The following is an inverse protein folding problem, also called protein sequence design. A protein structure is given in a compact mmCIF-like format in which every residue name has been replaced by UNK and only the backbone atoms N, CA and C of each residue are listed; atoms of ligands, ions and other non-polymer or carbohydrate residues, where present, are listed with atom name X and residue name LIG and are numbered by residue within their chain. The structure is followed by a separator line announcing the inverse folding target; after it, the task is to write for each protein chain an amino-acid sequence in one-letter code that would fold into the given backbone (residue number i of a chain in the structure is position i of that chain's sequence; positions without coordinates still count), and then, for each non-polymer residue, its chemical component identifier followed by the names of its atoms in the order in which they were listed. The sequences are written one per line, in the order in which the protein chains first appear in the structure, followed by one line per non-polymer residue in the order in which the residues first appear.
data_IF_646019232224
#
_entry.id   IF_646019232224
#
_cell.length_a   1.000
_cell.length_b   1.000
_cell.length_c   1.000
_cell.angle_alpha   90.00
_cell.angle_beta   90.00
_cell.angle_gamma   90.00
#
_symmetry.space_group_name_H-M   'P 1'
#
loop_
_entity.id
_entity.type
_entity.pdbx_description
1 polymer ?
#
# COMPACT_ATOMS: atom_id res chain seq x y z
N UNK A 1 -40.31 10.14 -21.41
CA UNK A 1 -39.93 11.04 -20.69
C UNK A 1 -38.21 11.27 -21.03
N UNK A 2 -37.69 10.27 -20.85
CA UNK A 2 -35.90 10.12 -21.75
C UNK A 2 -35.68 11.26 -23.06
N UNK A 3 -37.28 11.68 -23.46
CA UNK A 3 -36.89 12.88 -24.54
C UNK A 3 -36.56 14.38 -24.11
N UNK A 4 -37.52 14.34 -23.54
CA UNK A 4 -37.56 15.38 -22.79
C UNK A 4 -36.36 16.06 -21.49
N UNK A 5 -35.86 14.95 -20.94
CA UNK A 5 -34.50 15.11 -20.43
C UNK A 5 -33.60 15.25 -21.31
N UNK A 6 -33.66 14.37 -22.68
CA UNK A 6 -32.22 14.73 -23.66
C UNK A 6 -32.40 15.82 -24.17
N UNK A 7 -33.53 16.55 -24.51
CA UNK A 7 -33.98 18.03 -24.95
C UNK A 7 -33.23 19.01 -24.10
N UNK A 8 -33.21 18.93 -22.51
CA UNK A 8 -33.03 19.74 -21.63
C UNK A 8 -31.58 20.18 -21.69
N UNK A 9 -31.16 19.12 -21.52
CA UNK A 9 -29.16 19.32 -22.17
C UNK A 9 -29.08 19.60 -23.21
N UNK A 10 -29.39 19.82 -24.20
CA UNK A 10 -29.21 20.33 -25.09
C UNK A 10 -29.66 21.70 -25.53
N UNK A 11 -30.37 21.87 -24.59
CA UNK A 11 -30.77 23.84 -24.58
C UNK A 11 -29.69 24.61 -24.28
N UNK A 12 -29.60 25.86 -24.79
CA UNK A 12 -28.86 26.87 -24.81
C UNK A 12 -28.46 27.40 -23.53
N UNK A 13 -29.94 27.73 -22.79
CA UNK A 13 -29.39 27.96 -21.28
C UNK A 13 -28.47 26.88 -20.96
N UNK A 14 -29.42 25.85 -21.15
CA UNK A 14 -28.38 24.44 -20.36
C UNK A 14 -26.41 24.37 -20.77
N UNK A 15 -26.56 24.52 -21.93
CA UNK A 15 -25.03 24.42 -22.49
C UNK A 15 -24.38 25.22 -21.41
N UNK A 16 -24.66 26.78 -21.63
CA UNK A 16 -24.14 27.97 -21.08
C UNK A 16 -23.47 27.65 -19.49
N UNK A 17 -24.62 27.00 -19.00
CA UNK A 17 -24.45 26.40 -17.14
C UNK A 17 -23.70 25.27 -17.49
N UNK A 18 -23.49 24.35 -18.05
CA UNK A 18 -22.62 23.11 -18.26
C UNK A 18 -21.14 23.89 -19.07
N UNK A 19 -21.05 25.09 -19.58
CA UNK A 19 -19.91 25.60 -20.21
C UNK A 19 -19.33 26.33 -18.52
N UNK A 20 -20.03 27.32 -17.91
CA UNK A 20 -19.55 27.56 -16.72
C UNK A 20 -18.99 26.37 -15.81
N UNK A 21 -20.09 25.32 -15.85
CA UNK A 21 -19.54 24.25 -14.91
C UNK A 21 -18.12 23.92 -15.13
N UNK A 22 -17.98 23.26 -16.34
CA UNK A 22 -16.67 22.80 -17.09
C UNK A 22 -15.27 23.67 -16.71
N UNK A 23 -15.73 25.33 -17.09
CA UNK A 23 -14.61 25.75 -17.02
C UNK A 23 -14.23 26.44 -15.17
N UNK A 24 -15.34 26.41 -14.63
CA UNK A 24 -14.61 26.34 -13.22
C UNK A 24 -13.94 24.87 -12.52
N UNK A 25 -13.92 23.76 -13.44
CA UNK A 25 -13.06 23.26 -13.01
C UNK A 25 -11.83 23.00 -13.93
N UNK A 26 -11.32 23.38 -14.96
CA UNK A 26 -10.16 23.79 -15.38
C UNK A 26 -9.71 25.10 -14.32
N UNK A 27 -10.31 26.10 -14.36
CA UNK A 27 -9.27 26.98 -12.90
C UNK A 27 -9.21 26.51 -11.87
N UNK A 28 -9.92 25.76 -11.20
CA UNK A 28 -9.59 25.36 -9.88
C UNK A 28 -9.00 23.77 -10.19
N UNK A 29 -9.38 23.06 -11.62
CA UNK A 29 -8.38 21.71 -11.19
C UNK A 29 -8.89 20.57 -10.71
N UNK A 30 -9.32 19.23 -11.19
CA UNK A 30 -9.74 18.11 -11.19
C UNK A 30 -8.67 17.38 -10.54
N UNK A 31 -7.89 17.70 -10.46
CA UNK A 31 -6.37 16.76 -10.00
C UNK A 31 -6.78 16.40 -8.76
N UNK A 32 -6.90 16.98 -7.55
CA UNK A 32 -7.27 15.98 -6.29
C UNK A 32 -8.10 15.46 -6.14
N UNK A 33 -9.22 15.34 -6.93
CA UNK A 33 -10.61 14.56 -7.26
C UNK A 33 -9.82 12.97 -7.34
N UNK A 34 -8.83 12.78 -8.47
CA UNK A 34 -8.30 11.68 -8.51
C UNK A 34 -7.09 11.00 -7.69
N UNK A 35 -6.78 11.85 -6.93
CA UNK A 35 -6.05 11.94 -5.65
C UNK A 35 -6.63 11.69 -4.46
N UNK A 36 -7.81 10.43 -4.38
CA UNK A 36 -8.47 10.06 -3.79
C UNK A 36 -8.69 8.70 -3.63
N UNK A 37 -6.90 8.55 -3.72
CA UNK A 37 -6.81 7.55 -3.13
C UNK A 37 -6.65 7.69 -1.72
N UNK A 38 -7.49 6.71 -0.85
CA UNK A 38 -7.44 7.42 0.75
C UNK A 38 -5.89 7.24 1.35
N UNK A 39 -5.81 8.47 1.90
CA UNK A 39 -4.92 8.99 2.31
C UNK A 39 -4.39 8.02 3.69
N UNK A 40 -4.36 6.50 3.55
CA UNK A 40 -4.44 5.57 4.33
C UNK A 40 -3.25 5.63 5.48
N UNK A 41 -2.51 6.36 5.28
CA UNK A 41 -1.07 6.26 6.25
C UNK A 41 -1.64 6.01 7.38
N UNK A 42 -0.56 5.55 8.61
CA UNK A 42 -0.56 5.14 10.01
C UNK A 42 0.36 5.97 10.65
N UNK A 43 1.59 6.69 9.58
CA UNK A 43 2.21 7.19 10.51
C UNK A 43 3.24 7.81 9.03
N UNK A 44 4.41 8.84 8.55
CA UNK A 44 5.13 9.19 8.27
C UNK A 44 6.57 9.85 9.11
N UNK A 45 7.71 9.45 8.92
CA UNK A 45 8.68 9.67 9.19
C UNK A 45 9.87 10.16 8.27
N UNK A 46 10.12 11.26 7.91
CA UNK A 46 10.81 12.16 7.23
C UNK A 46 9.85 12.74 5.80
N UNK A 47 10.57 11.73 5.07
CA UNK A 47 9.81 11.57 3.79
C UNK A 47 9.21 10.26 3.31
N UNK A 48 9.40 9.53 4.49
CA UNK A 48 8.94 7.84 4.07
C UNK A 48 7.55 7.98 5.01
N UNK A 49 6.71 7.08 4.50
CA UNK A 49 5.47 7.31 4.62
C UNK A 49 5.05 5.56 4.97
N UNK A 50 4.39 5.48 5.78
CA UNK A 50 3.68 4.02 6.53
C UNK A 50 2.32 4.18 5.99
N UNK A 51 2.01 3.45 4.91
CA UNK A 51 0.58 2.93 4.66
C UNK A 51 -0.11 1.60 5.58
N UNK A 52 -1.49 1.96 5.50
CA UNK A 52 -2.44 1.08 6.83
C UNK A 52 -2.12 -0.12 6.06
N UNK A 53 -2.06 -0.29 4.97
CA UNK A 53 -2.18 -1.80 4.33
C UNK A 53 -0.87 -2.62 5.00
N UNK A 54 0.18 -1.62 5.49
CA UNK A 54 1.49 -2.28 5.78
C UNK A 54 1.38 -2.35 7.39
N UNK A 55 0.34 -1.93 7.85
CA UNK A 55 0.17 -1.89 9.16
C UNK A 55 -1.01 -2.97 9.50
N UNK A 56 -2.07 -3.42 8.41
CA UNK A 56 -3.11 -4.43 8.89
C UNK A 56 -2.28 -5.95 8.44
N UNK A 57 -1.90 -5.40 7.43
CA UNK A 57 -0.76 -7.11 7.10
C UNK A 57 0.18 -7.28 7.98
N UNK A 58 1.46 -6.38 8.83
CA UNK A 58 1.55 -6.83 9.75
C UNK A 58 1.14 -7.17 11.20
N UNK A 59 -0.62 -6.73 11.62
CA UNK A 59 -1.37 -7.10 13.06
C UNK A 59 -1.98 -8.36 11.89
N UNK A 60 -2.62 -9.08 10.69
CA UNK A 60 -2.56 -10.28 10.23
C UNK A 60 -1.60 -11.39 10.70
N UNK A 61 -0.33 -10.94 10.18
CA UNK A 61 0.48 -11.76 10.22
C UNK A 61 0.78 -12.26 11.86
N UNK A 62 0.98 -10.99 12.51
CA UNK A 62 1.46 -11.39 13.86
C UNK A 62 0.36 -12.12 14.87
N UNK A 63 -0.95 -12.00 14.71
CA UNK A 63 -2.30 -12.64 15.29
C UNK A 63 -2.34 -13.77 14.34
N UNK A 64 -1.63 -13.98 13.58
CA UNK A 64 -1.89 -15.53 12.92
C UNK A 64 -0.40 -16.49 13.31
N UNK A 65 0.31 -15.86 13.94
CA UNK A 65 2.02 -16.21 14.42
C UNK A 65 1.47 -16.64 15.99
N UNK A 66 0.69 -15.80 16.69
CA UNK A 66 0.24 -15.82 18.27
C UNK A 66 -0.71 -17.25 17.78
N UNK A 67 -1.81 -16.88 17.31
CA UNK A 67 -3.09 -18.40 17.27
C UNK A 67 -2.11 -19.67 16.60
N UNK A 68 -1.56 -19.76 15.71
CA UNK A 68 -0.60 -20.93 15.99
C UNK A 68 0.08 -21.36 17.19
N UNK A 69 1.02 -20.42 17.53
CA UNK A 69 1.09 -20.90 19.07
C UNK A 69 0.29 -20.82 20.62
N UNK A 70 -0.91 -20.70 20.51
CA UNK A 70 -1.91 -20.51 20.98
C UNK A 70 -2.48 -21.93 21.20
N UNK A 71 -2.60 -22.39 19.65
CA UNK A 71 -3.57 -23.52 19.18
C UNK A 71 -4.96 -22.96 19.03
N UNK A 72 -5.62 -21.99 19.17
CA UNK A 72 -6.83 -21.12 19.33
C UNK A 72 -6.68 -19.83 18.42
N UNK A 73 -7.91 -19.12 17.73
CA UNK A 73 -7.60 -17.67 17.05
C UNK A 73 -7.97 -16.54 17.91
N UNK A 74 -6.43 -15.44 18.11
CA UNK A 74 -6.80 -14.53 19.25
C UNK A 74 -7.28 -13.15 18.62
N UNK A 75 -8.47 -12.97 18.97
CA UNK A 75 -9.38 -11.72 19.26
C UNK A 75 -8.66 -10.40 19.02
N UNK A 76 -8.81 -9.62 18.41
CA UNK A 76 -8.77 -8.35 18.25
C UNK A 76 -8.66 -7.70 19.76
N UNK A 77 -9.17 -7.90 19.99
CA UNK A 77 -9.34 -7.23 21.38
C UNK A 77 -8.43 -7.48 22.58
N UNK A 78 -7.96 -9.03 22.35
CA UNK A 78 -6.79 -9.43 23.06
C UNK A 78 -5.61 -8.97 22.96
N UNK A 79 -5.45 -8.92 21.45
CA UNK A 79 -4.33 -8.40 20.74
C UNK A 79 -4.24 -6.43 21.11
N UNK A 80 -5.28 -5.90 21.43
CA UNK A 80 -4.86 -4.29 21.76
C UNK A 80 -4.74 -4.30 23.11
N UNK A 81 -5.31 -5.51 24.20
CA UNK A 81 -5.12 -5.00 25.39
C UNK A 81 -3.53 -5.66 25.81
N UNK A 82 -2.83 -6.37 24.69
CA UNK A 82 -1.22 -6.90 24.76
C UNK A 82 -0.70 -5.90 24.18
N UNK A 83 -0.62 -4.98 23.37
CA UNK A 83 -0.24 -3.78 22.83
C UNK A 83 0.14 -4.47 21.55
N UNK A 84 -0.05 -5.38 21.01
CA UNK A 84 0.37 -5.80 19.94
C UNK A 84 0.14 -5.04 18.58
N UNK A 85 -0.53 -4.06 18.43
CA UNK A 85 -0.94 -2.98 17.65
C UNK A 85 0.21 -2.11 17.96
N UNK A 86 0.24 -1.34 19.04
CA UNK A 86 1.67 -0.51 19.29
C UNK A 86 2.92 -1.18 19.21
N UNK A 87 2.97 -2.40 18.98
CA UNK A 87 4.33 -2.89 19.00
C UNK A 87 4.42 -3.20 17.13
N UNK A 88 3.76 -3.58 16.28
CA UNK A 88 3.70 -3.69 15.16
C UNK A 88 3.81 -2.25 14.64
N UNK A 89 2.99 -1.29 15.20
CA UNK A 89 3.30 0.14 14.53
C UNK A 89 4.48 0.62 14.84
N UNK A 90 5.22 0.76 15.93
CA UNK A 90 6.67 1.02 16.57
C UNK A 90 7.77 -0.17 15.88
N UNK A 91 7.85 -0.81 15.37
CA UNK A 91 8.04 -1.91 14.32
C UNK A 91 8.58 -0.70 13.01
N UNK A 92 7.54 -0.58 12.53
CA UNK A 92 6.98 -0.26 11.52
C UNK A 92 7.26 1.40 11.30
N UNK A 93 7.21 2.08 12.10
CA UNK A 93 8.07 3.42 12.37
C UNK A 93 9.39 3.52 12.15
N UNK A 94 10.00 2.61 12.57
CA UNK A 94 11.51 2.40 13.13
C UNK A 94 12.24 1.92 12.17
N UNK A 95 11.71 1.18 11.19
CA UNK A 95 12.09 0.28 9.81
C UNK A 95 12.12 2.03 8.62
N UNK A 96 10.83 2.47 8.76
CA UNK A 96 10.46 3.61 8.40
C UNK A 96 11.93 4.74 8.51
N UNK A 97 12.23 5.06 9.70
CA UNK A 97 13.36 5.79 9.85
C UNK A 97 14.29 5.29 9.66
N UNK A 98 14.65 4.35 9.68
CA UNK A 98 16.25 3.46 9.19
C UNK A 98 15.82 3.77 7.82
N UNK A 99 15.24 3.50 7.10
CA UNK A 99 15.06 4.14 5.64
C UNK A 99 15.32 5.53 5.54
N UNK A 100 14.70 6.20 6.34
CA UNK A 100 14.61 7.34 5.60
C UNK A 100 16.51 8.06 6.74
N UNK A 101 16.90 7.67 7.37
CA UNK A 101 18.46 8.32 7.41
C UNK A 101 19.53 7.32 6.75
N UNK A 102 18.96 6.12 6.04
CA UNK A 102 20.33 5.34 4.75
C UNK A 102 19.69 6.57 3.71
N UNK A 103 19.42 7.00 3.37
CA UNK A 103 18.52 7.80 2.17
C UNK A 103 19.11 9.06 2.19
N UNK A 104 18.93 9.70 3.67
CA UNK A 104 19.72 11.05 3.89
C UNK A 104 21.06 10.89 3.74
N UNK A 105 21.74 9.29 3.98
CA UNK A 105 23.20 9.21 3.45
C UNK A 105 23.73 8.90 2.63
N UNK A 106 22.78 8.79 1.24
CA UNK A 106 22.58 8.17 0.30
C UNK A 106 23.07 7.03 -0.01
N UNK A 107 22.53 6.49 1.08
CA UNK A 107 23.20 4.38 1.06
C UNK A 107 22.43 3.97 0.45
N UNK A 108 22.11 3.44 -0.87
CA UNK A 108 21.14 2.58 -1.61
C UNK A 108 21.82 1.06 -1.46
N UNK A 109 20.78 0.17 -1.51
CA UNK A 109 21.48 -0.84 -1.97
C UNK A 109 21.44 -0.92 -3.71
N UNK A 110 22.39 -1.71 -4.44
CA UNK A 110 22.24 -1.63 -6.02
C UNK A 110 21.19 -2.49 -6.28
N UNK A 111 20.45 -2.21 -7.99
CA UNK A 111 19.33 -3.37 -8.44
C UNK A 111 20.18 -4.61 -8.51
N UNK A 112 21.33 -5.02 -8.80
CA UNK A 112 21.83 -5.65 -8.89
C UNK A 112 21.90 -6.90 -7.66
N UNK A 113 22.66 -6.19 -6.81
CA UNK A 113 22.34 -6.63 -5.27
C UNK A 113 21.31 -7.00 -4.47
N UNK A 114 19.92 -6.20 -4.88
CA UNK A 114 19.07 -6.94 -4.51
C UNK A 114 18.59 -8.05 -5.16
N UNK A 115 18.49 -7.70 -6.66
CA UNK A 115 18.02 -9.26 -7.39
C UNK A 115 19.20 -10.66 -7.10
N UNK A 116 20.25 -10.26 -6.68
CA UNK A 116 21.21 -11.29 -6.79
C UNK A 116 20.90 -12.02 -5.51
N UNK A 117 20.34 -11.02 -4.38
CA UNK A 117 20.20 -11.65 -2.93
C UNK A 117 18.38 -12.36 -2.84
N UNK A 118 17.45 -11.76 -4.01
CA UNK A 118 16.52 -12.73 -4.36
C UNK A 118 16.77 -13.90 -5.24
N UNK A 119 17.62 -14.11 -5.97
CA UNK A 119 17.77 -15.25 -6.64
C UNK A 119 18.34 -15.84 -5.92
N UNK A 120 19.06 -15.73 -5.01
CA UNK A 120 20.13 -16.96 -4.10
C UNK A 120 19.32 -16.87 -3.04
N UNK A 121 17.72 -17.08 -2.77
CA UNK A 121 17.13 -17.25 -1.65
C UNK A 121 16.53 -18.54 -1.86
N UNK A 122 16.63 -19.48 -1.12
CA UNK A 122 15.80 -20.82 -1.36
C UNK A 122 14.39 -20.35 -1.19
N UNK A 123 13.79 -19.84 -0.88
CA UNK A 123 12.41 -19.52 -0.25
C UNK A 123 11.49 -18.94 -1.40
N UNK A 124 12.30 -18.85 -2.88
CA UNK A 124 11.86 -18.03 -4.15
C UNK A 124 12.72 -19.17 -5.27
N UNK A 125 12.79 -20.15 -4.69
CA UNK A 125 13.54 -21.42 -5.95
C UNK A 125 12.27 -22.32 -6.07
N UNK A 126 12.11 -22.96 -7.24
CA UNK A 126 11.23 -23.70 -7.84
C UNK A 126 12.28 -25.22 -7.55
N UNK A 127 11.31 -26.44 -7.44
CA UNK A 127 11.53 -27.83 -7.61
C UNK A 127 13.46 -28.45 -7.91
N UNK A 128 13.32 -27.48 -9.09
CA UNK A 128 14.78 -27.22 -9.58
C UNK A 128 16.30 -26.74 -9.04
N UNK A 129 15.67 -26.08 -7.91
CA UNK A 129 16.67 -25.40 -7.00
C UNK A 129 16.73 -23.64 -8.08
N UNK A 130 15.90 -23.43 -8.81
CA UNK A 130 16.33 -22.27 -9.69
C UNK A 130 15.08 -21.51 -9.40
N UNK A 131 15.64 -19.93 -9.54
CA UNK A 131 14.99 -18.81 -9.44
C UNK A 131 13.37 -18.78 -9.94
N UNK A 132 12.37 -19.01 -9.14
CA UNK A 132 10.96 -19.40 -9.60
C UNK A 132 9.98 -18.29 -9.63
N UNK A 133 9.75 -17.00 -10.96
CA UNK A 133 9.04 -15.52 -10.41
C UNK A 133 7.72 -15.98 -10.45
N UNK A 134 7.22 -17.35 -10.54
CA UNK A 134 5.71 -17.25 -10.46
C UNK A 134 5.62 -17.80 -9.13
N UNK A 135 6.86 -18.55 -8.32
CA UNK A 135 6.66 -18.27 -7.27
C UNK A 135 6.97 -17.48 -6.04
N UNK A 136 8.04 -16.57 -6.08
CA UNK A 136 8.18 -15.29 -5.90
C UNK A 136 6.84 -14.41 -5.57
N UNK A 137 6.27 -14.28 -6.79
CA UNK A 137 5.23 -13.03 -6.95
C UNK A 137 4.05 -13.83 -6.10
N UNK A 138 3.94 -15.24 -5.95
CA UNK A 138 2.76 -15.66 -5.59
C UNK A 138 3.19 -15.52 -3.85
N UNK A 139 4.12 -16.31 -3.76
CA UNK A 139 4.64 -15.91 -1.76
C UNK A 139 4.70 -14.49 -1.54
N UNK A 140 4.74 -13.75 -2.32
CA UNK A 140 4.94 -12.14 -1.77
C UNK A 140 3.08 -11.95 -1.66
N UNK A 141 2.88 -11.84 -2.50
CA UNK A 141 1.08 -11.73 -2.43
C UNK A 141 0.00 -12.76 -1.22
N UNK A 142 0.89 -14.08 -0.74
CA UNK A 142 0.49 -14.92 -0.12
C UNK A 142 0.82 -13.68 1.41
N UNK A 143 1.98 -13.26 1.53
CA UNK A 143 2.21 -12.14 2.24
C UNK A 143 1.79 -10.83 2.37
N UNK A 144 0.81 -10.11 1.44
CA UNK A 144 0.26 -9.01 0.96
C UNK A 144 1.46 -7.98 0.70
N UNK A 145 2.06 -8.34 -0.14
CA UNK A 145 3.73 -7.30 -0.90
C UNK A 145 3.03 -7.71 -2.16
N UNK A 146 3.98 -6.19 -2.68
CA UNK A 146 4.16 -6.38 -4.50
C UNK A 146 5.62 -6.71 -4.41
N UNK A 147 5.92 -6.61 -5.46
CA UNK A 147 7.38 -7.11 -5.48
C UNK A 147 8.50 -5.58 -5.68
N UNK A 148 7.73 -4.42 -5.98
CA UNK A 148 7.98 -3.20 -5.83
C UNK A 148 8.03 -2.92 -4.43
N UNK A 149 7.14 -3.40 -3.51
CA UNK A 149 7.12 -2.83 -2.35
C UNK A 149 8.30 -3.91 -1.35
N UNK A 150 8.34 -4.35 -2.07
CA UNK A 150 10.10 -5.97 -1.43
C UNK A 150 11.13 -5.52 -1.42
N UNK A 151 11.04 -4.77 -3.03
CA UNK A 151 12.36 -4.70 -3.64
C UNK A 151 13.26 -3.19 -3.68
N UNK A 152 12.44 -2.12 -3.22
CA UNK A 152 12.42 -1.07 -2.44
C UNK A 152 12.18 -0.91 -1.17
#
# INVERSE_FOLDING_TARGET
MLHAMRKGVKSAPAKLLIGLLVASFAVWGIGDIFSFRLDSRVAKVGDTEVPATRFINGLRREQSRISRQAGQLVSYDMMRSAGLDQRVLGGLIRDAAFTEELKGLGIAAPDEAVADAIRSNPTFQGPGGEFAPQAYSLLLAQQGFTPAEFEG
#
